data_IF_929952028113
#
_entry.id   IF_929952028113
#
_cell.length_a   1.000
_cell.length_b   1.000
_cell.length_c   1.000
_cell.angle_alpha   90.00
_cell.angle_beta   90.00
_cell.angle_gamma   90.00
#
_symmetry.space_group_name_H-M   'P 1'
#
loop_
_entity.id
_entity.type
_entity.pdbx_description
1 polymer ?
#
# COMPACT_ATOMS: atom_id res chain seq x y z
N UNK A 1 8.50 -11.86 -16.12
CA UNK A 1 8.25 -10.41 -15.12
C UNK A 1 6.90 -10.74 -15.15
N UNK A 2 5.72 -11.18 -15.71
CA UNK A 2 4.35 -11.01 -15.33
C UNK A 2 3.58 -11.14 -14.34
N UNK A 3 4.47 -11.63 -13.49
CA UNK A 3 3.50 -11.67 -11.73
C UNK A 3 4.46 -10.46 -11.08
N UNK A 4 5.55 -9.49 -11.30
CA UNK A 4 5.37 -8.20 -11.06
C UNK A 4 4.61 -7.09 -11.79
N UNK A 5 4.51 -7.37 -12.91
CA UNK A 5 3.73 -6.45 -13.79
C UNK A 5 1.82 -6.38 -12.77
N UNK A 6 1.68 -7.68 -12.84
CA UNK A 6 0.01 -7.92 -11.94
C UNK A 6 0.16 -7.12 -10.88
N UNK A 7 0.96 -7.63 -9.98
CA UNK A 7 1.11 -7.09 -8.78
C UNK A 7 1.37 -5.73 -8.35
N UNK A 8 2.11 -4.95 -9.34
CA UNK A 8 2.49 -4.01 -9.83
C UNK A 8 0.85 -3.00 -9.68
N UNK A 9 0.36 -3.38 -11.03
CA UNK A 9 -0.78 -3.08 -11.28
C UNK A 9 -2.20 -3.11 -9.94
N UNK A 10 -2.48 -4.08 -9.69
CA UNK A 10 -2.91 -4.64 -8.14
C UNK A 10 -2.80 -3.53 -7.12
N UNK A 11 -1.78 -3.55 -7.10
CA UNK A 11 -1.13 -2.81 -5.82
C UNK A 11 -1.62 -0.80 -6.10
N UNK A 12 -0.92 -0.40 -7.29
CA UNK A 12 -1.78 0.96 -7.63
C UNK A 12 -2.87 0.97 -7.61
N UNK A 13 -3.52 0.25 -8.26
CA UNK A 13 -5.11 0.70 -8.13
C UNK A 13 -5.60 0.26 -6.57
N UNK A 14 -5.39 -0.66 -6.00
CA UNK A 14 -6.05 -0.49 -4.28
C UNK A 14 -5.73 0.64 -3.90
N UNK A 15 -4.33 1.35 -3.21
CA UNK A 15 -4.02 2.07 -2.98
C UNK A 15 -4.74 3.64 -3.97
N UNK A 16 -4.42 3.86 -5.45
CA UNK A 16 -4.86 4.76 -5.28
C UNK A 16 -6.70 5.21 -5.33
N UNK A 17 -7.08 3.69 -5.43
CA UNK A 17 -8.83 4.32 -4.93
C UNK A 17 -9.00 4.04 -3.16
N UNK A 18 -8.30 4.17 -2.69
CA UNK A 18 -8.35 4.52 -1.63
C UNK A 18 -7.81 5.60 -1.06
N UNK A 19 -6.92 6.33 -1.61
CA UNK A 19 -6.46 7.95 -1.55
C UNK A 19 -7.01 8.54 -2.14
N UNK A 20 -8.56 8.24 -3.07
CA UNK A 20 -9.00 9.12 -4.12
C UNK A 20 -10.46 9.01 -3.58
N UNK A 21 -11.76 8.23 -4.39
CA UNK A 21 -12.85 8.06 -4.04
C UNK A 21 -12.95 6.97 -2.80
N UNK A 22 -12.11 6.26 -1.84
CA UNK A 22 -12.45 5.51 -1.21
C UNK A 22 -12.04 6.68 0.10
N UNK A 23 -11.65 7.51 -0.38
CA UNK A 23 -10.39 8.12 0.88
C UNK A 23 -11.99 8.96 2.12
N UNK A 24 -12.81 9.19 1.72
CA UNK A 24 -14.28 9.60 2.84
C UNK A 24 -15.27 8.22 3.14
N UNK A 25 -15.10 7.46 2.43
CA UNK A 25 -15.87 5.97 2.59
C UNK A 25 -15.80 5.25 4.17
N UNK A 26 -17.24 4.76 4.60
CA UNK A 26 -16.47 3.88 5.28
C UNK A 26 -16.30 2.32 5.15
N UNK A 27 -15.59 1.31 5.74
CA UNK A 27 -14.97 0.13 5.28
C UNK A 27 -14.83 -0.96 6.66
N UNK A 28 -14.88 -2.17 6.33
CA UNK A 28 -14.71 -2.68 7.51
C UNK A 28 -12.81 -2.91 7.89
N UNK A 29 -12.29 -1.64 6.58
CA UNK A 29 -10.78 -2.33 6.71
C UNK A 29 -10.39 -1.14 7.49
N UNK A 30 -10.96 0.26 8.02
CA UNK A 30 -10.69 0.83 8.65
C UNK A 30 -10.21 0.64 9.92
N UNK A 31 -9.37 1.27 10.65
CA UNK A 31 -8.63 1.17 12.25
C UNK A 31 -9.82 2.16 13.02
N UNK A 32 -9.77 1.18 14.31
CA UNK A 32 -10.53 1.27 15.22
C UNK A 32 -11.93 1.48 14.64
N UNK A 33 -12.88 2.55 15.11
CA UNK A 33 -14.39 3.07 14.59
C UNK A 33 -14.92 3.84 13.31
N UNK A 34 -13.05 4.03 13.33
CA UNK A 34 -13.50 5.30 11.89
C UNK A 34 -13.98 4.71 10.81
N UNK A 35 -14.66 5.87 10.24
CA UNK A 35 -15.39 5.93 9.08
C UNK A 35 -15.01 6.49 7.82
N UNK A 36 -14.04 7.49 8.27
CA UNK A 36 -12.78 8.02 6.98
C UNK A 36 -11.32 7.95 7.33
N UNK A 37 -10.76 8.15 6.36
CA UNK A 37 -9.77 7.92 6.30
C UNK A 37 -8.84 9.24 7.69
N UNK A 38 -9.41 10.51 7.55
CA UNK A 38 -9.26 11.25 8.66
C UNK A 38 -9.36 10.88 10.09
N UNK A 39 -10.65 10.21 10.60
CA UNK A 39 -10.70 9.14 11.09
C UNK A 39 -9.70 8.25 11.98
N UNK A 40 -9.00 7.30 10.73
CA UNK A 40 -8.24 6.38 11.19
C UNK A 40 -7.37 7.25 11.41
N UNK A 41 -6.78 8.03 10.85
CA UNK A 41 -5.93 8.56 11.31
C UNK A 41 -5.58 9.44 12.56
N UNK A 42 -6.56 9.67 12.96
CA UNK A 42 -7.13 10.34 14.07
C UNK A 42 -7.21 9.49 16.06
N UNK A 43 -7.45 7.78 15.55
CA UNK A 43 -7.17 6.97 15.81
C UNK A 43 -5.89 6.77 16.26
N UNK A 44 -5.06 6.18 15.14
CA UNK A 44 -3.83 6.04 15.04
C UNK A 44 -2.72 7.57 16.06
N UNK A 45 -3.20 8.91 16.51
CA UNK A 45 -2.59 9.55 17.08
C UNK A 45 -2.08 10.34 15.84
N UNK A 46 -2.76 10.68 14.62
CA UNK A 46 -1.89 11.18 13.69
C UNK A 46 -2.68 12.29 13.25
N UNK A 47 -2.06 13.54 12.66
CA UNK A 47 -2.89 14.71 12.40
C UNK A 47 -3.16 14.44 11.01
N UNK A 48 -4.19 15.34 10.36
CA UNK A 48 -4.64 15.34 9.09
C UNK A 48 -3.41 15.78 8.03
N UNK A 49 -2.58 16.78 8.42
CA UNK A 49 -1.02 16.94 8.04
C UNK A 49 -0.50 15.99 7.56
N UNK A 50 -0.26 15.21 8.41
CA UNK A 50 0.27 13.57 8.13
C UNK A 50 -0.01 13.20 7.97
N UNK A 51 -1.28 12.83 7.51
CA UNK A 51 -2.58 12.17 6.34
C UNK A 51 -1.92 12.20 5.47
N UNK A 52 -2.30 13.83 4.92
CA UNK A 52 -1.95 14.33 3.48
C UNK A 52 -0.78 14.01 2.79
N UNK A 53 0.38 14.56 3.79
CA UNK A 53 1.54 14.06 3.40
C UNK A 53 2.08 12.73 3.02
N UNK A 54 1.43 11.47 3.98
CA UNK A 54 1.43 10.10 3.47
C UNK A 54 0.81 9.38 2.35
N UNK A 55 -0.69 10.58 1.72
CA UNK A 55 -1.37 10.52 0.87
C UNK A 55 -0.94 10.76 -0.15
N UNK A 56 0.26 11.90 -0.49
CA UNK A 56 0.60 12.32 -1.75
C UNK A 56 1.29 11.59 -2.20
N UNK A 57 2.65 11.37 -1.08
CA UNK A 57 3.49 10.20 -1.04
C UNK A 57 3.13 8.70 -2.23
N UNK A 58 2.01 8.16 -1.06
CA UNK A 58 1.42 7.02 -1.47
C UNK A 58 1.26 7.19 -2.67
N UNK A 59 0.42 8.22 -3.08
CA UNK A 59 -0.42 8.28 -4.79
C UNK A 59 0.53 8.43 -5.63
N UNK A 60 1.68 9.23 -5.45
CA UNK A 60 3.30 9.28 -6.13
C UNK A 60 3.56 7.66 -6.37
N UNK A 61 3.96 7.03 -5.55
CA UNK A 61 4.26 5.36 -5.41
C UNK A 61 3.77 4.68 -6.27
N UNK A 62 2.18 4.80 -6.17
CA UNK A 62 0.83 3.85 -6.35
C UNK A 62 1.35 4.36 -8.27
N UNK A 63 1.41 5.69 -8.60
CA UNK A 63 1.53 6.21 -10.30
C UNK A 63 2.92 5.25 -10.80
N UNK A 64 3.75 5.71 -9.73
CA UNK A 64 5.07 5.17 -10.21
C UNK A 64 5.07 3.56 -10.72
N UNK A 65 4.43 2.60 -9.76
CA UNK A 65 3.66 1.37 -9.99
C UNK A 65 2.93 0.90 -10.91
N UNK A 66 2.23 1.85 -11.28
CA UNK A 66 1.15 2.12 -12.40
C UNK A 66 2.49 1.95 -13.93
N UNK A 67 3.32 3.24 -13.78
CA UNK A 67 3.96 3.08 -15.07
C UNK A 67 4.63 2.12 -15.17
N UNK A 68 5.28 1.76 -14.12
CA UNK A 68 6.38 0.78 -13.71
C UNK A 68 5.86 -0.54 -14.64
N UNK A 69 4.24 -1.10 -13.82
CA UNK A 69 3.85 -2.60 -14.56
C UNK A 69 3.70 -2.17 -16.36
N UNK A 70 3.12 -1.30 -16.31
CA UNK A 70 2.48 -1.19 -18.04
C UNK A 70 3.51 -0.62 -19.06
N UNK A 71 4.31 -0.14 -18.45
CA UNK A 71 5.62 0.32 -19.52
C UNK A 71 7.03 0.44 -19.12
N UNK A 72 7.21 0.57 -17.83
CA UNK A 72 8.96 0.75 -17.15
C UNK A 72 9.25 -0.34 -16.40
N UNK A 73 9.42 -1.30 -16.41
CA UNK A 73 9.78 -2.09 -14.94
C UNK A 73 11.03 -1.86 -14.28
N UNK A 74 11.82 -0.79 -14.82
CA UNK A 74 12.50 -0.64 -14.00
C UNK A 74 12.47 -0.05 -12.74
N UNK A 75 11.05 0.71 -12.62
CA UNK A 75 9.96 1.38 -11.53
C UNK A 75 9.71 0.50 -10.73
N UNK A 76 9.60 -0.73 -10.62
CA UNK A 76 8.77 -1.50 -10.22
C UNK A 76 9.42 -1.96 -8.50
N UNK A 77 10.55 -2.10 -8.71
CA UNK A 77 11.31 -2.66 -7.29
C UNK A 77 11.93 -1.72 -6.15
N UNK A 78 12.22 -0.56 -6.96
CA UNK A 78 12.38 1.13 -5.64
C UNK A 78 10.91 1.52 -5.54
N UNK A 79 10.22 1.55 -6.28
CA UNK A 79 8.66 1.80 -5.90
C UNK A 79 8.00 0.70 -4.77
N UNK A 80 8.29 -0.30 -5.16
CA UNK A 80 7.79 -1.16 -4.29
C UNK A 80 7.92 -1.23 -2.51
N UNK A 81 9.83 -1.37 -3.06
CA UNK A 81 10.30 -1.24 -1.49
C UNK A 81 9.96 0.12 -1.11
N UNK A 82 9.66 1.28 -1.42
CA UNK A 82 8.95 2.48 -0.85
C UNK A 82 7.82 2.78 -0.49
N UNK A 83 7.12 1.71 -1.25
CA UNK A 83 5.39 1.35 -0.49
C UNK A 83 5.20 -0.05 0.19
N UNK A 84 6.41 -0.61 0.64
CA UNK A 84 6.48 -1.44 1.70
C UNK A 84 7.00 -1.33 3.11
N UNK A 85 7.73 -0.04 2.81
CA UNK A 85 7.55 0.53 4.19
C UNK A 85 6.33 1.25 4.66
N UNK A 86 5.69 1.81 3.60
CA UNK A 86 4.27 2.58 4.22
C UNK A 86 3.22 1.23 4.69
N UNK A 87 3.60 0.14 4.01
CA UNK A 87 2.59 -1.08 4.67
C UNK A 87 3.18 -1.45 5.96
N UNK A 88 4.18 -1.56 6.28
CA UNK A 88 4.45 -2.14 7.30
C UNK A 88 4.37 -0.67 8.22
N UNK A 89 4.39 0.42 8.37
CA UNK A 89 4.11 1.60 9.03
C UNK A 89 2.05 1.11 9.12
N UNK A 90 1.28 0.61 8.53
CA UNK A 90 0.10 0.61 8.71
C UNK A 90 -0.36 -0.77 9.51
N UNK A 91 0.68 -2.20 9.18
CA UNK A 91 0.72 -2.74 9.73
C UNK A 91 0.66 -2.71 11.20
N UNK A 92 1.61 -1.88 11.66
CA UNK A 92 2.07 -1.18 12.98
C UNK A 92 1.43 -0.80 13.82
N UNK A 93 0.26 0.39 12.56
CA UNK A 93 -0.71 0.98 13.58
C UNK A 93 -1.48 0.39 13.97
N UNK A 94 -2.32 -0.54 12.76
CA UNK A 94 -3.22 -1.63 13.50
C UNK A 94 -3.24 -2.56 14.66
N UNK A 95 -1.90 -2.75 14.63
CA UNK A 95 -1.33 -4.00 15.86
C UNK A 95 -1.39 -2.86 17.00
N UNK A 96 -0.64 -1.63 16.61
CA UNK A 96 -1.05 -0.86 18.18
C UNK A 96 -1.93 -0.32 18.90
N UNK A 97 -3.24 -0.52 17.92
CA UNK A 97 -4.38 -0.27 18.37
C UNK A 97 -5.37 -1.04 18.66
N UNK A 98 -4.84 -2.84 18.73
CA UNK A 98 -4.83 -4.12 18.97
C UNK A 98 -6.35 -4.17 17.95
N UNK A 99 -6.49 -3.63 16.73
CA UNK A 99 -7.11 -3.88 15.66
C UNK A 99 -7.15 -5.34 14.92
N UNK A 100 -8.61 -6.12 14.98
CA UNK A 100 -8.26 -7.60 14.36
C UNK A 100 -7.70 -7.60 13.11
N UNK A 101 -7.55 -9.16 12.71
CA UNK A 101 -7.17 -9.29 11.28
C UNK A 101 -8.26 -8.37 10.25
N UNK A 102 -9.23 -8.35 10.30
CA UNK A 102 -10.03 -7.95 9.38
C UNK A 102 -9.16 -6.17 8.73
N UNK A 103 -8.98 -5.47 9.69
CA UNK A 103 -8.83 -3.80 9.49
C UNK A 103 -7.25 -4.39 9.25
N UNK A 104 -6.56 -4.45 8.92
CA UNK A 104 -5.07 -5.27 8.98
C UNK A 104 -5.15 -5.76 7.74
N UNK A 105 -5.71 -7.03 6.93
CA UNK A 105 -5.78 -7.48 6.04
C UNK A 105 -5.30 -6.75 4.56
N UNK A 106 -5.73 -5.75 3.95
CA UNK A 106 -5.45 -5.07 2.87
C UNK A 106 -3.61 -4.29 3.04
N UNK A 107 -2.98 -4.06 4.25
CA UNK A 107 -1.86 -2.86 4.78
C UNK A 107 -1.04 -4.44 4.23
N UNK A 108 -1.45 -5.42 4.90
CA UNK A 108 -0.60 -7.05 4.97
C UNK A 108 -0.41 -7.87 3.54
N UNK A 109 -1.94 -7.74 3.14
CA UNK A 109 -1.61 -7.80 1.37
C UNK A 109 -0.83 -7.22 0.91
N UNK A 110 -1.12 -6.05 0.56
CA UNK A 110 -0.37 -5.06 -0.15
C UNK A 110 1.12 -5.51 0.53
N UNK A 111 1.47 -5.29 1.50
CA UNK A 111 2.86 -5.68 1.95
C UNK A 111 3.80 -6.86 1.83
N UNK A 112 2.86 -8.25 1.24
CA UNK A 112 3.45 -9.02 0.79
C UNK A 112 3.55 -8.87 -0.78
N UNK A 113 2.54 -8.27 -1.78
CA UNK A 113 2.75 -7.72 -3.01
C UNK A 113 4.20 -7.48 -2.72
N UNK A 114 4.25 -6.39 -2.45
CA UNK A 114 5.49 -5.42 -2.51
C UNK A 114 7.02 -6.41 -2.11
N UNK A 115 6.84 -7.10 -0.99
CA UNK A 115 7.74 -7.73 -1.03
C UNK A 115 8.20 -8.97 -1.94
N UNK A 116 6.80 -9.24 -2.59
CA UNK A 116 7.33 -10.49 -3.94
C UNK A 116 7.85 -9.70 -5.40
N UNK A 117 7.48 -8.49 -5.28
CA UNK A 117 7.85 -7.48 -6.06
C UNK A 117 9.26 -7.26 -5.85
N UNK A 118 9.90 -7.31 -5.04
CA UNK A 118 11.20 -7.21 -4.21
C UNK A 118 12.04 -8.32 -4.78
N UNK A 119 11.70 -9.19 -3.47
CA UNK A 119 12.63 -10.60 -3.93
C UNK A 119 11.60 -12.08 -4.91
N UNK A 120 11.22 -12.06 -5.53
CA UNK A 120 10.74 -12.69 -6.23
C UNK A 120 11.66 -13.38 -7.28
N UNK A 121 12.35 -12.75 -7.99
CA UNK A 121 13.44 -13.07 -8.52
C UNK A 121 14.51 -13.41 -8.21
N UNK A 122 14.94 -13.17 -6.85
CA UNK A 122 16.37 -14.36 -5.92
C UNK A 122 15.18 -15.46 -5.25
N UNK A 123 13.95 -15.65 -5.04
CA UNK A 123 13.29 -16.60 -4.58
C UNK A 123 13.44 -17.51 -5.61
N UNK A 124 12.45 -17.36 -6.22
CA UNK A 124 11.88 -18.36 -7.67
C UNK A 124 12.87 -18.29 -8.89
N UNK A 125 13.92 -17.73 -8.25
CA UNK A 125 14.65 -17.89 -10.07
C UNK A 125 13.89 -17.04 -11.19
N UNK A 126 13.22 -16.15 -11.35
CA UNK A 126 12.56 -15.61 -11.87
C UNK A 126 13.85 -14.58 -13.10
N UNK A 127 13.87 -15.04 -14.47
CA UNK A 127 15.18 -14.14 -14.96
C UNK A 127 14.42 -12.72 -15.51
N UNK A 128 15.64 -11.85 -15.01
CA UNK A 128 14.87 -10.45 -15.58
C UNK A 128 14.55 -10.51 -17.06
N UNK A 129 13.90 -9.94 -17.75
CA UNK A 129 13.14 -9.59 -18.52
C UNK A 129 13.21 -8.32 -19.45
#
# INVERSE_FOLDING_TARGET
MKLSKYLSLVVSIVVLSAWTFRLNQPSLFRGGDAVNMSEEFAVYGLSNGIMISVGVVKIILALLLLIGGLKFPALIKPSAAAMALFMIGAVYFHISISDGIIPTLPAASMLLCCLLMIFKPIFFGEKKS
#
